data_IF_829673962745
#
_entry.id   IF_829673962745
#
_cell.length_a   1.000
_cell.length_b   1.000
_cell.length_c   1.000
_cell.angle_alpha   90.00
_cell.angle_beta   90.00
_cell.angle_gamma   90.00
#
_symmetry.space_group_name_H-M   'P 1'
#
loop_
_entity.id
_entity.type
_entity.pdbx_description
1 polymer ?
#
# COMPACT_ATOMS: atom_id res chain seq x y z
N UNK A 1 -3.37 6.09 18.32
CA UNK A 1 -4.72 5.80 17.63
C UNK A 1 -5.85 4.86 18.52
N UNK A 2 -6.64 4.88 18.92
CA UNK A 2 -7.50 3.97 19.66
C UNK A 2 -8.05 3.00 18.85
N UNK A 3 -8.78 1.71 19.65
CA UNK A 3 -9.36 0.85 18.76
C UNK A 3 -10.48 0.44 18.32
N UNK A 4 -11.37 1.92 18.78
CA UNK A 4 -12.71 1.98 18.61
C UNK A 4 -12.72 2.54 16.88
N UNK A 5 -11.43 3.86 16.67
CA UNK A 5 -11.30 4.35 15.50
C UNK A 5 -11.05 2.86 14.26
N UNK A 6 -10.60 1.64 14.51
CA UNK A 6 -10.17 0.69 13.55
C UNK A 6 -11.04 0.00 13.24
N UNK A 7 -12.46 0.28 14.31
CA UNK A 7 -13.55 -0.73 13.26
C UNK A 7 -14.45 -0.12 12.30
N UNK A 8 -14.73 0.77 12.51
CA UNK A 8 -15.16 2.05 11.29
C UNK A 8 -14.68 1.95 10.03
N UNK A 9 -13.35 1.56 10.36
CA UNK A 9 -13.08 1.36 8.88
C UNK A 9 -13.40 0.72 7.72
N UNK A 10 -13.73 1.37 6.83
CA UNK A 10 -14.53 0.12 5.73
C UNK A 10 -13.59 -0.31 4.90
N UNK A 11 -13.46 -1.67 4.21
CA UNK A 11 -12.45 -2.71 3.94
C UNK A 11 -11.63 -1.56 2.97
N UNK A 12 -12.21 -0.69 2.37
CA UNK A 12 -11.43 0.25 1.48
C UNK A 12 -10.17 0.87 2.52
N UNK A 13 -10.47 1.02 3.31
CA UNK A 13 -8.80 1.50 4.40
C UNK A 13 -7.91 0.55 4.62
N UNK A 14 -7.97 -0.33 4.28
CA UNK A 14 -6.10 -1.52 3.82
C UNK A 14 -6.29 -1.75 2.65
N UNK A 15 -4.77 -1.97 2.17
CA UNK A 15 -4.48 -2.31 0.90
C UNK A 15 -4.84 -3.59 0.86
N UNK A 16 -4.54 -4.49 1.91
CA UNK A 16 -4.72 -5.81 1.64
C UNK A 16 -6.66 -6.28 3.00
N UNK A 17 -6.98 -6.07 2.60
CA UNK A 17 -8.39 -6.30 3.01
C UNK A 17 -8.88 -7.62 3.79
N UNK A 18 -8.02 -8.70 3.15
CA UNK A 18 -8.46 -10.23 3.59
C UNK A 18 -7.27 -10.07 4.56
N UNK A 19 -6.42 -9.88 4.33
CA UNK A 19 -5.51 -10.11 5.91
C UNK A 19 -5.31 -8.73 6.76
N UNK A 20 -5.92 -7.75 6.51
CA UNK A 20 -6.05 -6.56 7.71
C UNK A 20 -4.34 -5.84 7.57
N UNK A 21 -3.94 -6.07 6.53
CA UNK A 21 -2.48 -5.71 6.00
C UNK A 21 -1.99 -4.34 5.26
N UNK A 22 -1.47 -2.92 5.59
CA UNK A 22 -1.16 -2.06 5.15
C UNK A 22 -2.32 -1.27 5.20
N UNK A 23 -2.55 -0.02 6.25
CA UNK A 23 -3.95 0.52 6.71
C UNK A 23 -3.55 1.79 5.55
N UNK A 24 -4.40 2.23 5.30
CA UNK A 24 -4.82 3.40 3.91
C UNK A 24 -5.40 4.84 4.75
N UNK A 25 -5.58 4.84 5.83
CA UNK A 25 -6.72 5.64 6.71
C UNK A 25 -6.03 7.36 6.43
N UNK A 26 -4.49 7.54 6.64
CA UNK A 26 -3.78 8.57 6.45
C UNK A 26 -2.77 8.69 5.12
N UNK A 27 -1.79 10.10 5.25
CA UNK A 27 -1.20 9.68 4.27
C UNK A 27 0.28 9.14 4.57
N UNK A 28 0.71 9.34 6.23
CA UNK A 28 1.70 8.49 6.69
C UNK A 28 1.42 7.00 6.19
N UNK A 29 0.32 6.56 6.98
CA UNK A 29 0.30 5.46 6.44
C UNK A 29 -0.06 4.52 4.83
N UNK A 30 -0.30 5.60 4.33
CA UNK A 30 0.18 5.55 2.45
C UNK A 30 1.30 5.22 2.35
N UNK A 31 2.06 6.32 2.46
CA UNK A 31 3.97 6.33 2.20
C UNK A 31 4.34 5.12 3.04
N UNK A 32 3.96 4.78 4.10
CA UNK A 32 4.75 3.31 4.79
C UNK A 32 3.92 2.32 3.71
N UNK A 33 3.05 2.20 3.27
CA UNK A 33 2.30 0.95 2.49
C UNK A 33 2.94 0.85 1.17
N UNK A 34 3.48 2.27 0.32
CA UNK A 34 4.44 1.94 -0.79
C UNK A 34 6.06 1.79 -0.37
N UNK A 35 6.31 2.06 0.89
CA UNK A 35 7.98 2.08 1.01
C UNK A 35 8.04 0.53 1.75
N UNK A 36 6.86 -0.19 2.08
CA UNK A 36 7.14 -1.40 2.87
C UNK A 36 6.15 -2.67 1.98
N UNK A 37 5.48 -2.26 0.51
CA UNK A 37 4.81 -3.40 -0.54
C UNK A 37 5.43 -4.48 -0.55
N UNK A 38 6.94 -4.17 -0.43
CA UNK A 38 8.19 -5.55 -1.29
C UNK A 38 7.46 -6.60 0.04
N UNK A 39 7.91 -5.55 1.21
CA UNK A 39 7.70 -7.05 2.28
C UNK A 39 6.55 -7.37 2.40
N UNK A 40 5.69 -7.41 2.48
CA UNK A 40 4.20 -8.11 2.46
C UNK A 40 4.33 -9.54 1.47
N UNK A 41 4.35 -10.22 2.49
CA UNK A 41 4.52 -12.11 2.33
C UNK A 41 3.15 -12.43 2.46
N UNK A 42 2.98 -13.76 2.12
CA UNK A 42 1.43 -14.13 1.98
C UNK A 42 0.40 -13.72 1.13
N UNK A 43 0.65 -13.58 0.09
CA UNK A 43 -0.30 -12.76 -1.15
C UNK A 43 0.16 -13.09 -2.26
N UNK A 44 -1.23 -13.75 -2.94
CA UNK A 44 -0.71 -13.87 -4.43
C UNK A 44 -0.47 -12.66 -5.47
N UNK A 45 0.40 -12.16 -6.51
CA UNK A 45 0.12 -11.99 -7.93
C UNK A 45 -0.79 -10.32 -7.68
N UNK A 46 -1.93 -11.98 -7.70
CA UNK A 46 -3.71 -10.96 -7.81
C UNK A 46 -3.72 -9.98 -6.91
N UNK A 47 -3.41 -10.35 -5.67
CA UNK A 47 -3.88 -9.44 -4.26
C UNK A 47 -3.05 -8.26 -4.29
N UNK A 48 -1.67 -8.26 -5.49
CA UNK A 48 -0.69 -7.51 -4.92
C UNK A 48 -1.12 -6.45 -6.04
N UNK A 49 -1.90 -6.80 -7.32
CA UNK A 49 -2.38 -5.89 -7.45
C UNK A 49 -3.75 -4.78 -7.40
N UNK A 50 -4.32 -5.62 -6.71
CA UNK A 50 -5.59 -5.15 -6.41
C UNK A 50 -4.90 -4.25 -5.37
N UNK A 51 -4.26 -4.58 -4.34
CA UNK A 51 -3.28 -3.46 -3.28
C UNK A 51 -2.80 -2.25 -4.10
N UNK A 52 -2.21 -2.41 -4.98
CA UNK A 52 -1.48 -1.45 -5.23
C UNK A 52 -2.85 -0.34 -5.98
N UNK A 53 -3.47 -0.51 -6.52
CA UNK A 53 -4.80 -0.13 -6.80
C UNK A 53 -5.48 0.87 -5.85
N UNK A 54 -5.67 -0.03 -4.62
CA UNK A 54 -6.12 0.69 -3.62
C UNK A 54 -5.23 2.22 -2.92
N UNK A 55 -3.79 1.36 -2.93
CA UNK A 55 -2.80 2.34 -2.25
C UNK A 55 -2.54 3.77 -3.55
N UNK A 56 -2.97 3.42 -4.60
CA UNK A 56 -2.55 4.13 -6.18
C UNK A 56 -4.23 5.07 -5.42
N UNK A 57 -5.28 5.17 -5.33
CA UNK A 57 -6.03 5.94 -4.76
C UNK A 57 -6.41 6.35 -3.70
N UNK A 58 -5.78 5.91 -2.63
CA UNK A 58 -5.79 6.47 -1.01
C UNK A 58 -4.15 7.52 -1.40
N UNK A 59 -3.29 7.59 -2.04
CA UNK A 59 -2.30 8.58 -2.34
C UNK A 59 -2.91 9.80 -3.25
N UNK A 60 -3.73 9.72 -4.36
CA UNK A 60 -4.12 10.67 -5.12
C UNK A 60 -5.05 11.51 -4.20
N UNK A 61 -6.05 10.89 -3.20
CA UNK A 61 -7.08 11.31 -1.91
C UNK A 61 -5.94 12.51 -0.89
N UNK A 62 -4.77 11.51 -0.82
CA UNK A 62 -3.39 12.92 0.73
C UNK A 62 -3.08 13.38 -0.29
N UNK A 63 -3.08 13.98 -1.62
CA UNK A 63 -2.39 14.31 -2.82
C UNK A 63 -0.18 13.87 -2.67
N UNK A 64 -0.42 12.31 -2.45
CA UNK A 64 0.67 11.73 -2.26
C UNK A 64 1.64 11.36 -3.62
N UNK A 65 2.65 11.89 -4.17
CA UNK A 65 2.82 11.87 -5.47
C UNK A 65 3.77 10.47 -5.92
N UNK A 66 2.87 9.19 -6.21
CA UNK A 66 3.56 8.09 -6.97
C UNK A 66 4.01 8.00 -8.34
N UNK A 67 5.71 8.11 -8.81
CA UNK A 67 5.78 7.96 -9.93
C UNK A 67 5.78 6.32 -10.58
N UNK A 68 5.55 5.33 -9.84
CA UNK A 68 5.82 4.08 -10.34
C UNK A 68 3.95 3.31 -10.58
N UNK A 69 3.86 3.30 -11.80
CA UNK A 69 2.34 3.31 -12.31
C UNK A 69 1.96 1.58 -12.00
N UNK A 70 3.05 0.66 -11.67
CA UNK A 70 2.81 -0.88 -11.48
C UNK A 70 3.35 -1.16 -10.15
N UNK A 71 3.44 -1.87 -8.86
CA UNK A 71 3.95 -2.19 -8.06
C UNK A 71 5.57 -2.95 -8.55
N UNK A 72 5.29 -3.71 -9.50
CA UNK A 72 6.49 -4.06 -9.80
C UNK A 72 8.11 -3.77 -10.33
N UNK A 73 7.68 -2.18 -10.50
CA UNK A 73 8.49 -1.12 -10.87
C UNK A 73 9.02 -0.58 -9.15
N UNK A 74 8.29 -1.00 -8.32
CA UNK A 74 9.00 -0.60 -7.20
C UNK A 74 10.11 -1.41 -6.62
N UNK A 75 9.92 -2.92 -7.34
CA UNK A 75 10.70 -4.00 -7.37
C UNK A 75 12.32 -3.96 -8.18
N UNK A 76 11.94 -3.63 -9.53
CA UNK A 76 12.80 -3.40 -10.18
C UNK A 76 14.19 -1.86 -9.97
N UNK A 77 13.39 -0.97 -9.60
CA UNK A 77 14.58 0.04 -8.94
C UNK A 77 15.36 -0.50 -8.07
N UNK A 78 15.10 -1.73 -6.97
CA UNK A 78 16.01 -1.78 -6.23
C UNK A 78 17.29 -2.44 -6.49
N UNK A 79 17.40 -2.99 -7.44
CA UNK A 79 18.50 -4.02 -8.37
C UNK A 79 19.53 -2.81 -9.11
N UNK A 80 19.33 -1.57 -9.28
CA UNK A 80 20.28 -0.40 -10.02
C UNK A 80 21.07 0.34 -9.47
N UNK A 81 20.72 0.31 -8.14
CA UNK A 81 22.40 1.00 -7.09
C UNK A 81 22.40 0.22 -5.88
N UNK A 82 23.86 -0.50 -6.51
CA UNK A 82 24.79 -1.24 -5.17
C UNK A 82 26.04 -1.59 -6.21
N UNK A 83 26.77 -0.67 -6.76
CA UNK A 83 28.09 -0.90 -6.93
C UNK A 83 28.83 -0.42 -6.02
#
# INVERSE_FOLDING_TARGET
MSTAEENDLTESEFAFPEQRKEPLADAAHVRNAIARFDQVEGVTDTERDRAWKRIQAAASRFDIDISAHDWRELFAGGKAKRT
#
